data_IF_482602601876
#
_entry.id   IF_482602601876
#
_cell.length_a   1.000
_cell.length_b   1.000
_cell.length_c   1.000
_cell.angle_alpha   90.00
_cell.angle_beta   90.00
_cell.angle_gamma   90.00
#
_symmetry.space_group_name_H-M   'P 1'
#
loop_
_entity.id
_entity.type
_entity.pdbx_description
1 polymer ?
#
# COMPACT_ATOMS: atom_id res chain seq x y z
N UNK A 1 -6.93 -20.50 11.22
CA UNK A 1 -6.08 -20.18 10.08
C UNK A 1 -7.09 -19.17 10.00
N UNK A 2 -6.64 -17.95 9.88
CA UNK A 2 -7.64 -16.86 9.12
C UNK A 2 -6.92 -16.54 7.53
N UNK A 3 -7.65 -16.48 6.25
CA UNK A 3 -7.46 -16.64 5.28
C UNK A 3 -8.23 -15.54 4.51
N UNK A 4 -7.55 -14.73 3.37
CA UNK A 4 -8.53 -13.52 2.62
C UNK A 4 -8.32 -13.70 1.38
N UNK A 5 -8.86 -13.41 0.24
CA UNK A 5 -8.83 -12.83 -1.25
C UNK A 5 -8.32 -12.04 -0.87
N UNK A 6 -7.13 -11.33 -1.70
CA UNK A 6 -6.62 -9.94 -1.91
C UNK A 6 -5.91 -9.94 -3.35
N UNK A 7 -6.31 -8.85 -4.07
CA UNK A 7 -5.69 -7.85 -5.17
C UNK A 7 -3.82 -8.00 -4.65
N UNK A 8 -3.25 -8.39 -6.15
CA UNK A 8 -1.85 -8.23 -5.31
C UNK A 8 -1.30 -6.74 -5.91
N UNK A 9 -1.75 -5.99 -6.76
CA UNK A 9 -1.52 -4.24 -7.18
C UNK A 9 -2.30 -4.36 -7.88
N UNK A 10 -2.70 -2.46 -8.24
CA UNK A 10 -3.18 -1.79 -9.45
C UNK A 10 -2.81 -2.17 -10.93
N UNK A 11 -1.49 -2.54 -10.76
CA UNK A 11 -0.86 -2.46 -11.93
C UNK A 11 -1.20 -3.98 -12.27
N UNK A 12 -1.19 -4.99 -11.73
CA UNK A 12 -1.21 -6.59 -12.35
C UNK A 12 -2.85 -7.15 -11.82
N UNK A 13 -3.85 -6.71 -11.87
CA UNK A 13 -5.05 -6.54 -11.70
C UNK A 13 -5.80 -5.90 -12.45
N UNK A 14 -7.33 -6.47 -13.88
CA UNK A 14 -7.59 -6.04 -14.50
C UNK A 14 -9.12 -5.87 -13.93
N UNK A 15 -9.32 -4.27 -13.94
CA UNK A 15 -10.77 -3.45 -13.15
C UNK A 15 -11.83 -4.78 -13.18
N UNK A 16 -11.62 -5.66 -14.22
CA UNK A 16 -12.45 -6.87 -13.95
C UNK A 16 -12.54 -8.15 -12.69
N UNK A 17 -11.17 -8.35 -12.66
CA UNK A 17 -10.96 -8.91 -11.66
C UNK A 17 -10.77 -8.43 -10.45
N UNK A 18 -10.76 -7.11 -10.12
CA UNK A 18 -10.91 -6.07 -9.14
C UNK A 18 -12.68 -6.10 -8.34
N UNK A 19 -13.29 -6.02 -9.40
CA UNK A 19 -15.18 -6.28 -9.15
C UNK A 19 -14.90 -7.53 -9.05
N UNK A 20 -14.77 -8.35 -9.34
CA UNK A 20 -15.06 -10.34 -8.93
C UNK A 20 -14.53 -10.38 -7.30
N UNK A 21 -12.87 -9.77 -7.23
CA UNK A 21 -12.53 -10.02 -6.07
C UNK A 21 -13.39 -9.31 -4.66
N UNK A 22 -13.73 -8.21 -4.85
CA UNK A 22 -14.89 -7.07 -3.93
C UNK A 22 -16.02 -7.92 -3.44
N UNK A 23 -16.57 -9.14 -4.58
CA UNK A 23 -17.28 -9.94 -3.87
C UNK A 23 -17.05 -10.97 -2.70
N UNK A 24 -15.96 -10.78 -2.55
CA UNK A 24 -15.82 -11.88 -1.23
C UNK A 24 -14.90 -11.31 -0.39
N UNK A 25 -14.83 -10.04 -0.32
CA UNK A 25 -13.88 -9.04 0.89
C UNK A 25 -14.86 -9.43 1.92
N UNK A 26 -16.25 -9.42 2.21
CA UNK A 26 -16.93 -9.20 3.38
C UNK A 26 -16.28 -8.53 4.12
N UNK A 27 -15.77 -8.91 5.73
CA UNK A 27 -15.46 -8.13 6.74
C UNK A 27 -13.81 -8.40 6.91
N UNK A 28 -13.45 -9.31 6.23
CA UNK A 28 -11.84 -9.71 5.90
C UNK A 28 -11.03 -8.69 5.41
N UNK A 29 -9.97 -8.52 6.49
CA UNK A 29 -8.80 -7.68 5.84
C UNK A 29 -8.15 -7.85 4.66
N UNK A 30 -8.31 -7.12 3.89
CA UNK A 30 -7.65 -7.10 2.74
C UNK A 30 -6.07 -6.36 2.24
N UNK A 31 -5.21 -6.51 1.47
CA UNK A 31 -4.18 -6.25 0.98
C UNK A 31 -4.04 -5.77 -0.09
N UNK A 32 -3.25 -4.51 -0.42
CA UNK A 32 -2.46 -4.49 -2.44
C UNK A 32 -1.24 -3.41 -2.09
N UNK A 33 -0.23 -4.15 -3.12
CA UNK A 33 0.91 -2.99 -2.73
C UNK A 33 -0.07 -2.42 -3.78
N UNK A 34 0.44 -0.29 -3.28
CA UNK A 34 0.22 0.46 -3.88
C UNK A 34 1.13 1.47 -3.85
N UNK A 35 1.08 2.50 -5.49
CA UNK A 35 1.63 3.19 -5.49
C UNK A 35 3.19 3.26 -4.99
N UNK A 36 3.73 2.02 -5.30
CA UNK A 36 5.58 1.66 -4.94
C UNK A 36 6.04 2.24 -5.87
N UNK A 37 6.52 2.44 -7.09
CA UNK A 37 6.99 3.34 -8.09
C UNK A 37 6.31 4.17 -8.58
N UNK A 38 7.04 5.38 -9.04
CA UNK A 38 5.98 6.48 -9.96
C UNK A 38 5.45 6.02 -10.93
N UNK A 39 6.10 5.23 -11.67
CA UNK A 39 5.84 4.20 -13.13
C UNK A 39 4.05 4.15 -13.21
N UNK A 40 3.89 3.62 -11.92
CA UNK A 40 2.83 2.61 -11.46
C UNK A 40 1.46 4.33 -11.84
N UNK A 41 1.83 5.52 -11.12
CA UNK A 41 1.10 6.58 -11.15
C UNK A 41 1.19 7.01 -12.99
N UNK A 42 2.41 7.03 -13.55
CA UNK A 42 2.28 7.42 -14.74
C UNK A 42 1.40 6.28 -16.06
N UNK A 43 1.90 4.97 -15.88
CA UNK A 43 0.58 4.39 -16.24
C UNK A 43 -1.03 4.11 -16.24
N UNK A 44 -0.94 4.74 -14.81
CA UNK A 44 -2.62 4.60 -15.03
C UNK A 44 -3.00 6.11 -15.56
N UNK A 45 -2.24 6.99 -14.90
CA UNK A 45 -2.80 8.55 -15.97
C UNK A 45 -2.34 8.75 -17.46
N UNK A 46 -1.27 8.34 -17.68
CA UNK A 46 -1.40 8.46 -19.28
C UNK A 46 -1.13 7.56 -20.57
N UNK A 47 -0.92 5.92 -19.64
CA UNK A 47 -0.96 4.30 -20.44
C UNK A 47 0.76 4.77 -20.86
N UNK A 48 1.80 5.36 -20.46
CA UNK A 48 3.02 5.48 -20.44
C UNK A 48 3.99 4.96 -19.43
N UNK A 49 5.03 5.12 -19.34
CA UNK A 49 6.20 4.53 -18.86
C UNK A 49 6.46 2.81 -19.00
N UNK A 50 7.60 2.74 -17.97
CA UNK A 50 8.36 1.66 -17.84
C UNK A 50 7.26 0.36 -17.48
N UNK A 51 5.91 0.36 -17.11
CA UNK A 51 4.65 -0.41 -17.38
C UNK A 51 4.68 -1.30 -18.52
N UNK A 52 4.75 0.08 -19.72
CA UNK A 52 4.09 -0.53 -20.90
C UNK A 52 5.47 -1.62 -21.28
N UNK A 53 6.87 -1.01 -21.18
CA UNK A 53 7.87 -1.93 -21.60
C UNK A 53 7.86 -3.32 -20.89
N UNK A 54 7.48 -3.57 -19.36
CA UNK A 54 6.91 -4.66 -18.66
C UNK A 54 6.44 -5.66 -19.56
N UNK A 55 5.24 -5.08 -19.92
CA UNK A 55 3.85 -5.87 -20.77
C UNK A 55 4.19 -6.08 -21.74
N UNK A 56 5.42 -5.14 -22.56
CA UNK A 56 5.87 -5.86 -23.84
C UNK A 56 6.79 -7.01 -23.64
N UNK A 57 7.56 -6.63 -22.62
CA UNK A 57 8.42 -8.22 -22.31
C UNK A 57 7.94 -8.90 -21.79
N UNK A 58 6.82 -8.94 -20.56
CA UNK A 58 5.95 -10.38 -21.02
C UNK A 58 4.79 -11.05 -21.31
N UNK A 59 4.83 -10.26 -22.84
CA UNK A 59 3.97 -10.54 -24.10
C UNK A 59 2.43 -10.55 -23.30
N UNK A 60 2.30 -9.83 -22.29
CA UNK A 60 0.67 -9.27 -21.85
C UNK A 60 0.30 -8.21 -23.01
N UNK A 61 -0.89 -8.65 -23.46
CA UNK A 61 -1.73 -7.28 -24.08
C UNK A 61 -2.48 -6.37 -23.15
N UNK A 62 -2.17 -5.50 -23.51
CA UNK A 62 -2.88 -4.30 -23.07
C UNK A 62 -3.99 -3.42 -24.05
N UNK A 63 -4.65 -4.22 -24.60
CA UNK A 63 -5.50 -3.43 -25.42
C UNK A 63 -7.13 -3.45 -24.64
N UNK A 64 -6.81 -3.78 -23.47
CA UNK A 64 -8.30 -4.12 -22.52
C UNK A 64 -7.96 -2.56 -21.77
N UNK A 65 -6.83 -2.19 -21.69
CA UNK A 65 -6.32 -0.82 -20.55
C UNK A 65 -6.86 0.23 -21.22
N UNK A 66 -7.31 1.29 -20.69
CA UNK A 66 -7.16 2.70 -21.82
C UNK A 66 -6.26 3.44 -19.94
N UNK A 67 -6.12 4.70 -20.11
CA UNK A 67 -5.39 5.74 -19.42
C UNK A 67 -6.39 6.14 -18.51
N UNK A 68 -6.70 6.46 -16.96
CA UNK A 68 -7.81 6.74 -16.59
C UNK A 68 -7.90 8.07 -16.30
N UNK A 69 -6.35 9.20 -16.32
CA UNK A 69 -6.51 10.50 -16.22
C UNK A 69 -5.93 10.56 -14.69
N UNK A 70 -5.82 9.51 -14.24
CA UNK A 70 -5.92 9.49 -12.65
C UNK A 70 -5.27 8.59 -11.87
N UNK A 71 -3.98 8.92 -10.83
CA UNK A 71 -3.25 7.91 -9.73
C UNK A 71 -3.66 6.50 -10.00
N UNK A 72 -3.04 5.95 -9.62
CA UNK A 72 -3.10 4.02 -10.19
C UNK A 72 -4.47 4.05 -8.57
N UNK A 73 -4.02 4.61 -7.49
CA UNK A 73 -4.93 3.97 -6.47
C UNK A 73 -6.11 5.05 -6.88
N UNK A 74 -6.46 6.00 -7.23
CA UNK A 74 -7.66 6.45 -7.19
C UNK A 74 -8.20 6.28 -8.50
N UNK A 75 -7.70 5.22 -9.53
CA UNK A 75 -8.22 4.65 -10.44
C UNK A 75 -8.77 3.25 -9.79
N UNK A 76 -8.19 2.62 -9.41
CA UNK A 76 -8.75 1.43 -8.64
C UNK A 76 -9.61 1.40 -7.61
N UNK A 77 -9.89 2.50 -6.44
CA UNK A 77 -10.72 2.76 -5.31
C UNK A 77 -11.96 2.52 -5.69
N UNK A 78 -12.68 2.86 -6.61
CA UNK A 78 -14.06 2.79 -6.94
C UNK A 78 -14.26 1.37 -7.20
N UNK A 79 -13.14 0.15 -7.60
CA UNK A 79 -13.73 -1.31 -7.55
C UNK A 79 -13.04 -1.89 -6.23
N UNK A 80 -12.71 -1.35 -5.01
CA UNK A 80 -12.48 -2.25 -4.25
C UNK A 80 -12.80 -1.43 -2.46
N UNK A 81 -13.23 -0.54 -2.45
CA UNK A 81 -14.34 0.09 -2.12
C UNK A 81 -15.17 -0.28 -0.78
N UNK A 82 -15.50 -1.50 -1.33
CA UNK A 82 -16.82 -2.44 -0.56
C UNK A 82 -15.75 -3.45 0.62
N UNK A 83 -14.22 -3.17 0.40
CA UNK A 83 -13.73 -3.80 1.65
C UNK A 83 -13.91 -2.79 2.97
N UNK A 84 -14.22 -3.64 4.31
CA UNK A 84 -14.25 -3.70 5.30
C UNK A 84 -12.94 -2.73 6.16
N UNK A 85 -12.03 -3.58 5.55
CA UNK A 85 -10.44 -3.31 6.67
C UNK A 85 -9.68 -3.54 5.05
N UNK A 86 -9.05 -2.38 4.98
CA UNK A 86 -7.75 -2.11 3.59
C UNK A 86 -6.32 -1.93 4.34
N UNK A 87 -5.03 -2.94 3.70
CA UNK A 87 -3.75 -2.47 4.02
C UNK A 87 -3.30 -2.03 2.47
N UNK A 88 -2.91 -0.74 2.46
CA UNK A 88 -2.29 -0.39 1.40
C UNK A 88 -0.73 0.04 1.41
N UNK A 89 0.04 -1.07 0.61
CA UNK A 89 1.31 -1.47 1.06
C UNK A 89 2.45 -0.23 -0.28
N UNK A 90 3.54 -0.03 0.40
CA UNK A 90 4.44 1.20 0.33
C UNK A 90 4.15 2.38 -0.05
N UNK A 91 2.68 2.95 -0.73
CA UNK A 91 2.39 4.04 -0.60
C UNK A 91 4.02 5.30 -0.85
N UNK A 92 4.61 5.28 -2.08
CA UNK A 92 6.02 5.65 -2.01
C UNK A 92 5.54 6.80 -2.66
N UNK A 93 4.33 6.91 -3.41
CA UNK A 93 4.24 8.19 -4.41
C UNK A 93 2.86 8.58 -4.13
N UNK A 94 2.37 8.37 -3.08
CA UNK A 94 0.92 8.91 -2.51
C UNK A 94 1.13 10.02 -2.25
N UNK A 95 -0.25 11.11 -2.76
CA UNK A 95 -1.12 12.13 -2.51
C UNK A 95 -1.65 12.43 -1.37
N UNK A 96 -1.58 13.60 -1.22
CA UNK A 96 -3.09 14.25 -0.15
C UNK A 96 -4.18 14.38 -0.99
N UNK A 97 -3.98 14.10 -2.21
CA UNK A 97 -6.07 14.13 -2.70
C UNK A 97 -6.15 12.38 -2.79
N UNK A 98 -4.83 11.40 -3.07
CA UNK A 98 -4.97 10.01 -2.70
C UNK A 98 -5.70 9.84 -1.36
N UNK A 99 -4.96 10.31 -0.19
CA UNK A 99 -5.51 10.36 0.99
C UNK A 99 -6.56 10.17 1.47
N UNK A 100 -7.35 11.60 1.34
CA UNK A 100 -8.28 11.96 1.40
C UNK A 100 -9.39 11.06 0.76
N UNK A 101 -9.16 10.30 -0.71
CA UNK A 101 -9.87 10.13 -1.74
C UNK A 101 -10.22 8.49 -0.88
N UNK A 102 -9.45 8.37 0.17
CA UNK A 102 -9.15 6.79 0.73
C UNK A 102 -10.13 6.59 1.88
N UNK A 103 -9.52 7.84 2.49
CA UNK A 103 -10.25 8.46 3.81
C UNK A 103 -12.01 8.45 3.72
N UNK A 104 -12.29 9.03 2.90
CA UNK A 104 -13.94 9.66 2.06
C UNK A 104 -14.57 8.05 1.45
N UNK A 105 -13.68 7.24 1.15
CA UNK A 105 -14.50 5.96 0.70
C UNK A 105 -13.80 4.62 1.56
N UNK A 106 -13.06 4.60 2.15
CA UNK A 106 -12.57 3.27 2.64
C UNK A 106 -11.75 3.97 4.06
N UNK A 107 -12.46 4.47 5.38
CA UNK A 107 -11.76 4.94 6.37
C UNK A 107 -11.19 3.95 7.02
N UNK A 108 -11.32 2.86 7.29
CA UNK A 108 -10.88 1.97 7.76
C UNK A 108 -9.27 1.16 7.28
N UNK A 109 -8.83 2.30 6.21
CA UNK A 109 -7.31 1.86 5.76
C UNK A 109 -5.87 1.80 6.32
N UNK A 110 -5.32 1.12 6.33
CA UNK A 110 -4.03 0.84 6.78
C UNK A 110 -2.84 1.33 6.19
N UNK A 111 -2.18 2.24 6.51
CA UNK A 111 -1.03 2.85 5.22
C UNK A 111 -0.04 2.17 6.19
N UNK A 112 1.01 0.86 5.10
CA UNK A 112 1.84 -0.06 5.31
C UNK A 112 3.23 0.60 4.75
N UNK A 113 3.90 1.08 5.81
CA UNK A 113 5.04 0.98 5.26
C UNK A 113 6.23 0.23 5.22
N UNK A 114 6.77 0.00 3.87
CA UNK A 114 7.63 -1.39 3.60
C UNK A 114 9.54 -0.04 3.70
N UNK A 115 10.09 0.52 4.16
CA UNK A 115 10.93 1.83 4.08
C UNK A 115 12.24 0.88 3.68
N UNK A 116 12.70 -0.51 3.80
CA UNK A 116 14.01 -1.13 3.39
C UNK A 116 13.50 -1.27 1.98
N UNK A 117 12.45 -2.04 2.11
CA UNK A 117 11.99 -2.39 0.32
C UNK A 117 12.36 -1.12 -0.54
N UNK A 118 11.37 -0.29 -0.40
CA UNK A 118 11.19 1.20 -0.73
C UNK A 118 12.21 1.94 -1.29
N UNK A 119 13.66 1.47 -0.43
CA UNK A 119 15.24 2.12 -0.83
C UNK A 119 15.78 0.96 -1.39
N UNK A 120 15.55 -0.05 -1.31
CA UNK A 120 15.73 -1.58 -2.35
C UNK A 120 15.60 -1.34 -3.50
N UNK A 121 13.97 -0.56 -3.84
CA UNK A 121 13.52 -0.99 -4.84
C UNK A 121 13.87 0.55 -5.76
N UNK A 122 13.42 1.63 -5.09
CA UNK A 122 13.21 2.96 -5.58
C UNK A 122 14.07 3.48 -5.24
N UNK A 123 14.94 4.06 -4.15
CA UNK A 123 15.75 4.12 -3.56
C UNK A 123 15.14 5.86 -3.12
N UNK A 124 13.42 5.45 -2.52
CA UNK A 124 12.73 6.67 -2.02
C UNK A 124 11.75 6.23 -0.43
N UNK A 125 11.58 7.01 0.04
CA UNK A 125 11.10 6.92 1.16
C UNK A 125 9.74 7.39 1.09
N UNK A 126 8.76 6.45 1.49
CA UNK A 126 7.26 6.67 2.12
C UNK A 126 7.26 8.25 2.47
N UNK A 127 5.96 9.06 1.75
CA UNK A 127 5.65 10.25 1.96
C UNK A 127 5.28 10.32 3.64
N UNK A 128 5.94 9.83 4.98
CA UNK A 128 5.30 9.63 6.33
C UNK A 128 4.88 11.07 6.87
N UNK A 129 5.60 12.12 6.47
CA UNK A 129 5.19 13.68 7.37
C UNK A 129 3.55 14.03 6.62
N UNK A 130 3.49 13.59 5.41
CA UNK A 130 2.03 13.97 4.72
C UNK A 130 1.23 12.56 5.18
N UNK A 131 1.46 11.82 5.66
CA UNK A 131 0.77 10.70 6.10
C UNK A 131 -0.23 11.27 7.50
N UNK A 132 1.05 11.48 8.44
CA UNK A 132 0.71 11.97 10.01
C UNK A 132 -0.07 12.81 9.52
N UNK A 133 0.51 14.30 8.79
CA UNK A 133 -0.47 15.10 8.73
C UNK A 133 -1.92 15.07 8.40
N UNK A 134 -2.17 13.86 7.67
CA UNK A 134 -3.34 13.76 7.54
C UNK A 134 -3.90 12.63 8.40
N UNK A 135 -3.39 12.55 9.39
CA UNK A 135 -3.68 11.50 10.88
C UNK A 135 -4.14 9.79 9.98
N UNK A 136 -3.38 9.81 9.11
CA UNK A 136 -3.72 8.37 8.15
C UNK A 136 -3.32 7.27 9.78
N UNK A 137 -3.75 6.14 9.40
CA UNK A 137 -3.19 4.89 10.29
C UNK A 137 -2.08 4.07 9.52
N UNK A 138 -1.06 4.81 10.39
CA UNK A 138 0.10 3.92 10.01
C UNK A 138 0.36 2.89 10.43
N UNK A 139 0.95 1.54 9.84
CA UNK A 139 1.63 0.77 9.83
C UNK A 139 2.73 0.10 9.39
N UNK A 140 4.05 -0.66 9.80
CA UNK A 140 4.58 -1.39 9.40
C UNK A 140 4.88 -2.56 8.94
N UNK A 141 5.51 -2.62 7.70
CA UNK A 141 5.61 -4.34 7.27
C UNK A 141 7.49 -4.15 6.67
N UNK A 142 8.18 -5.71 6.54
CA UNK A 142 9.08 -5.57 5.97
C UNK A 142 8.96 -5.97 4.15
N UNK A 143 8.14 -6.10 3.74
CA UNK A 143 7.66 -6.64 2.43
C UNK A 143 8.61 -8.07 2.40
N UNK A 144 8.59 -8.86 0.85
CA UNK A 144 9.90 -10.22 0.96
C UNK A 144 11.43 -9.98 1.27
N UNK A 145 11.81 -11.16 1.70
CA UNK A 145 13.07 -10.95 1.06
C UNK A 145 13.83 -10.76 -0.15
N UNK A 146 13.43 -11.10 -1.19
CA UNK A 146 13.36 -10.33 -2.72
C UNK A 146 13.67 -9.33 -2.71
N UNK A 147 12.91 -8.16 -1.97
CA UNK A 147 13.27 -7.02 -1.94
C UNK A 147 14.15 -6.20 -0.84
N UNK A 148 13.88 -6.58 -0.01
CA UNK A 148 14.47 -6.16 1.39
C UNK A 148 15.91 -7.12 1.65
N UNK A 149 16.76 -6.31 2.20
CA UNK A 149 17.75 -6.81 3.03
C UNK A 149 17.60 -7.31 4.66
N UNK A 150 16.79 -7.39 5.32
CA UNK A 150 16.41 -8.06 6.30
C UNK A 150 15.01 -8.23 6.39
N UNK A 151 14.33 -8.86 7.07
CA UNK A 151 12.86 -9.48 7.50
C UNK A 151 12.54 -9.04 9.12
N UNK A 152 13.42 -7.94 9.41
CA UNK A 152 13.21 -7.25 10.84
C UNK A 152 13.01 -5.92 10.79
N UNK A 153 11.33 -5.94 11.69
CA UNK A 153 10.62 -5.03 11.78
C UNK A 153 11.08 -3.49 12.28
N UNK A 154 12.04 -4.19 13.40
CA UNK A 154 13.02 -3.05 14.00
C UNK A 154 14.15 -2.25 13.41
N UNK A 155 14.74 -2.91 11.92
CA UNK A 155 15.80 -2.34 11.47
C UNK A 155 14.41 -1.57 10.11
N UNK A 156 13.61 -1.79 10.18
CA UNK A 156 12.59 -0.63 9.26
C UNK A 156 12.24 0.44 10.32
N UNK A 157 12.38 0.38 11.48
CA UNK A 157 11.87 1.39 12.36
C UNK A 157 13.13 2.08 12.71
N UNK A 158 14.35 1.83 12.20
CA UNK A 158 15.91 2.86 12.64
C UNK A 158 15.90 3.08 11.27
N UNK A 159 15.49 2.56 10.00
CA UNK A 159 15.64 3.61 8.69
C UNK A 159 14.46 4.68 8.22
N UNK A 160 13.14 4.63 9.40
CA UNK A 160 12.64 5.77 9.86
C UNK A 160 13.05 6.43 10.54
N UNK A 161 13.84 6.19 11.29
CA UNK A 161 14.37 7.05 12.68
C UNK A 161 15.30 7.96 11.64
N UNK A 162 15.93 7.43 11.06
CA UNK A 162 17.01 8.19 10.08
C UNK A 162 16.90 9.29 9.54
N UNK A 163 15.91 8.70 8.63
CA UNK A 163 15.26 9.56 7.91
C UNK A 163 14.41 10.81 8.43
N UNK A 164 13.61 10.51 9.06
CA UNK A 164 12.94 11.30 9.99
C UNK A 164 12.84 11.13 11.67
N UNK A 165 13.99 12.13 12.15
CA UNK A 165 14.70 12.01 12.85
C UNK A 165 13.91 12.35 14.66
N UNK A 166 12.74 13.32 13.79
CA UNK A 166 11.82 13.94 14.19
C UNK A 166 10.30 13.33 14.74
N UNK A 167 10.37 12.05 14.54
CA UNK A 167 9.48 11.04 14.89
C UNK A 167 9.89 10.04 16.02
N UNK A 168 9.31 10.80 17.49
CA UNK A 168 8.87 9.86 18.53
C UNK A 168 9.15 8.28 18.83
N UNK A 169 10.12 7.42 19.43
CA UNK A 169 10.04 6.13 19.18
C UNK A 169 8.84 5.58 19.58
N UNK A 170 7.72 6.35 20.65
CA UNK A 170 6.87 5.65 21.07
C UNK A 170 5.96 5.04 19.94
N UNK A 171 6.02 6.52 18.99
CA UNK A 171 4.94 6.87 17.71
C UNK A 171 5.10 5.65 16.85
N UNK A 172 6.61 5.80 16.69
CA UNK A 172 6.82 4.18 15.71
C UNK A 172 6.62 2.68 15.96
N UNK A 173 6.57 2.83 16.90
CA UNK A 173 6.47 1.18 18.21
C UNK A 173 4.63 1.27 18.23
N UNK A 174 4.00 2.11 18.19
CA UNK A 174 2.88 1.87 17.95
C UNK A 174 2.18 1.46 16.22
N UNK A 175 3.04 2.07 15.87
CA UNK A 175 2.88 1.37 14.20
C UNK A 175 3.24 0.03 13.89
N UNK A 176 4.18 -0.09 14.82
CA UNK A 176 5.33 -1.53 14.36
C UNK A 176 4.27 -2.70 15.12
N UNK A 177 3.41 -2.56 16.14
CA UNK A 177 2.73 -3.43 17.26
C UNK A 177 1.15 -3.15 16.97
N UNK A 178 0.75 -2.17 18.11
CA UNK A 178 -1.11 -1.68 18.06
C UNK A 178 -1.32 -1.84 16.99
N UNK A 179 -1.13 -1.01 15.56
CA UNK A 179 -1.69 -0.49 14.62
C UNK A 179 -1.56 -1.34 13.76
N UNK A 180 -0.38 -2.19 13.75
CA UNK A 180 -0.55 -3.41 12.78
C UNK A 180 -1.64 -4.72 13.42
N UNK A 181 -1.33 -4.93 14.88
CA UNK A 181 -2.67 -5.61 15.32
C UNK A 181 -4.21 -5.37 15.17
N UNK A 182 -4.27 -4.01 14.70
CA UNK A 182 -5.81 -3.61 14.38
C UNK A 182 -5.67 -3.60 12.91
N UNK A 183 -5.12 -3.29 12.14
CA UNK A 183 -5.25 -3.72 10.85
C UNK A 183 -5.58 -5.27 10.68
N UNK A 184 -4.92 -6.18 11.32
CA UNK A 184 -5.32 -7.36 10.91
C UNK A 184 -6.50 -8.31 12.13
N UNK A 185 -7.10 -7.17 12.53
CA UNK A 185 -8.55 -6.98 13.63
C UNK A 185 -7.72 -8.40 14.55
N UNK A 186 -6.70 -8.46 15.37
CA UNK A 186 -6.28 -8.92 15.85
C UNK A 186 -5.85 -8.34 17.35
N UNK A 187 -6.17 -7.23 17.17
CA UNK A 187 -5.90 -5.98 18.58
C UNK A 187 -6.32 -6.75 19.74
N UNK A 188 -7.25 -7.77 19.92
CA UNK A 188 -7.80 -8.20 21.18
C UNK A 188 -6.78 -9.01 22.27
N UNK A 189 -5.45 -9.28 20.94
CA UNK A 189 -4.88 -10.50 21.17
C UNK A 189 -3.71 -10.26 20.98
N UNK A 190 -3.27 -9.45 20.40
CA UNK A 190 -1.94 -8.70 20.16
C UNK A 190 -1.60 -7.33 20.19
N UNK A 191 -0.38 -7.19 20.08
CA UNK A 191 -0.35 -5.54 20.15
C UNK A 191 0.11 -4.94 21.17
N UNK A 192 0.20 -5.38 22.34
CA UNK A 192 -0.18 -4.55 23.77
C UNK A 192 -0.08 -5.55 24.51
N UNK A 193 0.44 -4.74 25.71
CA UNK A 193 0.74 -6.10 27.28
C UNK A 193 -0.49 -5.98 28.14
#
# INVERSE_FOLDING_TARGET
IRASLVPHAPYSCTFALLKLLATHFGSHTISMHNQETAAENEFFENKTGDFISMYERTKVALDYFHATGKTSLQSVLPKINTANHCILVHNSFTSVADIQAVQQQMPNTSWCLCPNANQYIESAMPPIDLLRAQKANIVVGTDSYASNWTLNILDELKTIQKHNPIIELAEMLGWATLNGARALQMDKHLGSF
#
